data_IF_552424158294
#
_entry.id   IF_552424158294
#
_cell.length_a   1.000
_cell.length_b   1.000
_cell.length_c   1.000
_cell.angle_alpha   90.00
_cell.angle_beta   90.00
_cell.angle_gamma   90.00
#
_symmetry.space_group_name_H-M   'P 1'
#
loop_
_entity.id
_entity.type
_entity.pdbx_description
1 polymer ?
#
# COMPACT_ATOMS: atom_id res chain seq x y z
N UNK A 1 -18.66 2.62 -3.21
CA UNK A 1 -17.50 3.40 -2.91
C UNK A 1 -17.71 4.65 -3.00
N UNK A 2 -17.50 5.85 -2.10
CA UNK A 2 -17.94 6.38 -2.08
C UNK A 2 -17.11 7.65 -3.05
N UNK A 3 -17.64 8.77 -3.69
CA UNK A 3 -16.43 9.84 -4.28
C UNK A 3 -15.32 9.67 -3.77
N UNK A 4 -15.30 10.06 -2.72
CA UNK A 4 -13.82 10.21 -1.30
C UNK A 4 -13.69 9.43 -2.06
N UNK A 5 -14.05 8.23 -1.39
CA UNK A 5 -12.75 6.75 -1.31
C UNK A 5 -12.53 6.53 -2.89
N UNK A 6 -13.18 7.08 -3.88
CA UNK A 6 -12.97 6.93 -5.43
C UNK A 6 -11.37 7.79 -5.65
N UNK A 7 -11.67 9.11 -4.70
CA UNK A 7 -10.53 9.78 -4.99
C UNK A 7 -9.17 9.39 -4.33
N UNK A 8 -9.17 9.10 -3.10
CA UNK A 8 -8.21 8.74 -2.31
C UNK A 8 -7.53 7.28 -3.07
N UNK A 9 -8.65 6.35 -3.84
CA UNK A 9 -7.73 5.48 -4.31
C UNK A 9 -7.02 5.52 -5.15
N UNK A 10 -7.52 6.67 -6.37
CA UNK A 10 -6.50 6.95 -7.50
C UNK A 10 -5.84 7.70 -7.29
N UNK A 11 -5.22 8.05 -5.90
CA UNK A 11 -4.40 9.44 -5.44
C UNK A 11 -3.21 8.40 -5.02
N UNK A 12 -3.78 7.48 -4.33
CA UNK A 12 -3.00 6.29 -4.14
C UNK A 12 -2.74 5.53 -5.10
N UNK A 13 -2.70 5.06 -6.35
CA UNK A 13 -2.41 4.40 -7.25
C UNK A 13 -1.67 5.55 -8.16
N UNK A 14 -2.01 6.55 -8.20
CA UNK A 14 -0.90 7.56 -8.90
C UNK A 14 0.44 8.00 -7.86
N UNK A 15 0.33 7.69 -6.68
CA UNK A 15 1.49 7.72 -5.82
C UNK A 15 2.50 6.65 -5.57
N UNK A 16 1.68 5.33 -5.49
CA UNK A 16 2.69 4.09 -5.01
C UNK A 16 2.60 3.10 -6.17
N UNK A 17 1.57 2.98 -7.05
CA UNK A 17 1.48 2.02 -8.06
C UNK A 17 3.00 1.61 -8.49
N UNK A 18 4.26 2.62 -8.34
CA UNK A 18 5.65 2.47 -8.70
C UNK A 18 6.21 1.81 -7.97
N UNK A 19 6.03 1.56 -7.10
CA UNK A 19 6.89 0.61 -6.28
C UNK A 19 5.61 -0.61 -5.31
N UNK A 20 4.35 -0.47 -5.27
CA UNK A 20 3.79 -1.33 -5.01
C UNK A 20 2.28 -1.71 -5.70
N UNK A 21 2.34 -3.26 -6.32
CA UNK A 21 1.19 -4.04 -6.63
C UNK A 21 0.00 -4.11 -6.06
N UNK A 22 -0.97 -2.54 -6.09
CA UNK A 22 -1.78 -2.20 -5.86
C UNK A 22 -3.44 -3.15 -5.98
N UNK A 23 -3.79 -3.70 -5.83
CA UNK A 23 -5.03 -3.97 -5.95
C UNK A 23 -6.71 -3.98 -5.19
N UNK A 24 -7.67 -4.13 -5.68
CA UNK A 24 -9.17 -4.20 -4.64
C UNK A 24 -9.48 -5.77 -4.83
N UNK A 25 -10.22 -6.03 -4.04
CA UNK A 25 -10.64 -7.59 -4.11
C UNK A 25 -12.16 -7.37 -4.50
N UNK A 26 -12.87 -8.46 -5.29
CA UNK A 26 -14.16 -8.12 -6.14
C UNK A 26 -15.24 -8.90 -4.65
N UNK A 27 -14.53 -9.59 -3.58
CA UNK A 27 -15.34 -10.56 -2.79
C UNK A 27 -16.10 -9.54 -1.83
N UNK A 28 -17.38 -9.90 -1.61
CA UNK A 28 -18.58 -9.38 -1.19
C UNK A 28 -18.12 -9.58 0.35
N UNK A 29 -17.39 -10.82 0.48
CA UNK A 29 -17.36 -11.28 2.04
C UNK A 29 -15.87 -10.82 2.66
N UNK A 30 -15.02 -10.18 1.65
CA UNK A 30 -13.84 -9.67 1.73
C UNK A 30 -14.13 -8.33 3.03
N UNK A 31 -13.18 -8.66 4.11
CA UNK A 31 -13.59 -7.31 5.16
C UNK A 31 -11.97 -6.56 5.12
N UNK A 32 -11.34 -6.95 4.22
CA UNK A 32 -9.89 -6.06 4.00
C UNK A 32 -9.75 -6.19 2.44
N UNK A 33 -10.59 -5.71 1.34
CA UNK A 33 -10.73 -5.76 -0.10
C UNK A 33 -9.30 -4.39 -0.69
N UNK A 34 -9.07 -3.78 -0.12
CA UNK A 34 -7.66 -3.19 -0.35
C UNK A 34 -6.58 -3.81 0.24
N UNK A 35 -5.58 -4.17 -1.24
CA UNK A 35 -4.56 -4.93 -0.75
C UNK A 35 -3.25 -4.50 -1.73
N UNK A 36 -1.87 -4.46 -0.99
CA UNK A 36 -0.71 -3.74 -1.79
C UNK A 36 0.11 -4.54 -1.32
N UNK A 37 1.21 -5.01 -2.74
CA UNK A 37 2.17 -6.14 -2.45
C UNK A 37 3.82 -4.89 -2.79
N UNK A 38 4.60 -4.80 -2.12
CA UNK A 38 5.45 -4.35 -2.46
C UNK A 38 6.29 -5.28 -3.66
N UNK A 39 6.66 -4.53 -4.15
CA UNK A 39 7.36 -4.72 -5.53
C UNK A 39 9.20 -5.41 -5.00
N UNK A 40 9.36 -4.51 -4.10
CA UNK A 40 10.66 -4.97 -3.76
C UNK A 40 10.60 -6.49 -2.57
N UNK A 41 9.27 -6.63 -2.07
CA UNK A 41 9.19 -8.02 -1.49
C UNK A 41 7.43 -8.44 -1.96
N UNK A 42 7.56 -9.70 -2.84
CA UNK A 42 6.83 -10.28 -3.07
C UNK A 42 5.43 -10.83 -2.17
N UNK A 43 6.33 -11.45 -1.28
CA UNK A 43 5.68 -12.31 0.46
C UNK A 43 5.21 -11.32 0.91
N UNK A 44 5.59 -10.20 0.88
CA UNK A 44 4.13 -9.46 1.82
C UNK A 44 3.26 -8.88 1.35
N UNK A 45 2.59 -8.73 2.26
CA UNK A 45 1.07 -8.38 1.77
C UNK A 45 0.22 -7.04 2.77
N UNK A 46 -0.03 -6.12 2.37
CA UNK A 46 -0.86 -5.01 3.07
C UNK A 46 -2.15 -4.84 2.60
N UNK A 47 -3.32 -5.36 3.47
CA UNK A 47 -4.30 -5.18 3.67
C UNK A 47 -5.29 -4.57 4.11
N UNK A 48 -6.03 -3.76 3.99
CA UNK A 48 -6.93 -2.51 4.55
C UNK A 48 -8.21 -2.58 4.14
N UNK A 49 -9.22 -2.27 5.16
CA UNK A 49 -10.66 -1.91 5.20
C UNK A 49 -11.03 -0.69 3.95
N UNK A 50 -9.85 0.19 4.01
CA UNK A 50 -10.41 0.98 3.03
C UNK A 50 -8.80 2.28 2.52
N UNK A 51 -8.83 2.88 1.24
CA UNK A 51 -8.02 3.51 0.22
C UNK A 51 -7.10 3.85 1.69
N UNK A 52 -7.59 4.79 2.28
CA UNK A 52 -6.93 5.60 3.38
C UNK A 52 -6.00 4.91 4.35
N UNK A 53 -6.54 3.82 5.05
CA UNK A 53 -5.96 3.20 5.52
C UNK A 53 -5.05 2.06 4.62
N UNK A 54 -4.94 1.79 3.56
CA UNK A 54 -3.84 1.07 2.99
C UNK A 54 -2.63 2.19 3.07
N UNK A 55 -3.10 3.11 2.30
CA UNK A 55 -2.38 4.17 2.13
C UNK A 55 -1.02 4.65 3.28
N UNK A 56 -2.02 4.84 4.11
CA UNK A 56 -1.03 4.74 5.71
C UNK A 56 -0.09 3.81 5.88
N UNK A 57 -0.58 2.34 5.89
CA UNK A 57 -0.18 1.19 5.99
C UNK A 57 1.18 1.38 4.90
N UNK A 58 1.24 1.68 3.34
CA UNK A 58 2.18 1.74 2.57
C UNK A 58 3.12 2.73 3.32
N UNK A 59 3.20 3.83 3.38
CA UNK A 59 3.46 5.09 3.88
C UNK A 59 4.47 4.50 4.69
N UNK A 60 3.99 3.33 5.80
CA UNK A 60 4.95 2.90 7.15
C UNK A 60 6.01 2.20 6.69
N UNK A 61 5.09 1.17 5.91
CA UNK A 61 6.20 0.03 5.31
C UNK A 61 7.28 0.50 4.64
N UNK A 62 6.52 1.48 3.65
CA UNK A 62 7.72 2.14 2.57
C UNK A 62 8.39 2.63 3.86
N UNK A 63 8.31 3.59 4.64
CA UNK A 63 9.10 4.11 5.09
C UNK A 63 10.64 3.13 6.25
N UNK A 64 9.86 2.36 6.67
CA UNK A 64 10.79 1.24 7.07
C UNK A 64 11.48 0.54 6.02
N UNK A 65 11.43 0.46 4.93
CA UNK A 65 11.51 -0.56 4.08
C UNK A 65 13.16 0.07 4.16
N UNK A 66 12.68 1.90 3.37
CA UNK A 66 13.69 2.54 3.00
C UNK A 66 14.65 3.06 3.96
N UNK A 67 14.53 2.65 5.14
CA UNK A 67 14.86 3.30 6.62
C UNK A 67 16.16 1.93 6.48
N UNK A 68 15.00 0.65 6.24
CA UNK A 68 16.39 -0.89 6.48
C UNK A 68 17.54 -0.53 5.57
N UNK A 69 17.16 -0.08 4.39
CA UNK A 69 17.57 -0.04 3.12
C UNK A 69 19.03 0.93 3.35
N UNK A 70 18.21 1.67 4.24
CA UNK A 70 19.28 3.36 4.19
C UNK A 70 20.90 2.34 4.35
N UNK A 71 22.07 3.00 3.80
CA UNK A 71 23.28 2.66 3.93
C UNK A 71 23.36 2.70 5.52
N UNK A 72 23.77 1.80 6.11
CA UNK A 72 24.31 1.93 7.81
C UNK A 72 26.17 2.11 7.78
N UNK A 73 26.43 2.35 6.87
CA UNK A 73 27.62 2.04 6.54
C UNK A 73 28.24 3.87 7.33
N UNK A 74 27.54 4.04 8.67
CA UNK A 74 27.80 5.13 8.99
C UNK A 74 28.99 4.90 9.57
N UNK A 75 30.62 5.64 9.26
CA UNK A 75 31.38 5.13 9.39
C UNK A 75 32.18 4.96 10.55
#
# INVERSE_FOLDING_TARGET
MTVEERDQWECLLADWSAAYDIARSDEEDDELPFKAVPHADRQALLEAASPRLLRAMIREDHARRTAAAAPQDAP
#
